data_IF_306759780420
#
_entry.id   IF_306759780420
#
_cell.length_a   1.000
_cell.length_b   1.000
_cell.length_c   1.000
_cell.angle_alpha   90.00
_cell.angle_beta   90.00
_cell.angle_gamma   90.00
#
_symmetry.space_group_name_H-M   'P 1'
#
loop_
_entity.id
_entity.type
_entity.pdbx_description
1 polymer ?
#
# COMPACT_ATOMS: atom_id res chain seq x y z
N UNK A 1 15.96 -5.31 2.84
CA UNK A 1 17.09 -4.14 2.15
C UNK A 1 18.25 -3.43 3.45
N UNK A 2 19.24 -3.97 2.92
CA UNK A 2 20.63 -3.70 3.93
C UNK A 2 20.02 -3.88 5.61
N UNK A 3 19.73 -4.49 6.14
CA UNK A 3 18.78 -4.93 7.51
C UNK A 3 17.13 -4.35 7.87
N UNK A 4 16.76 -3.87 6.62
CA UNK A 4 15.31 -2.93 7.26
C UNK A 4 14.53 -4.34 6.43
N UNK A 5 13.34 -4.03 6.80
CA UNK A 5 12.28 -4.79 6.43
C UNK A 5 11.50 -4.34 4.72
N UNK A 6 11.37 -4.81 4.48
CA UNK A 6 11.07 -4.67 2.58
C UNK A 6 9.25 -5.58 2.34
N UNK A 7 8.83 -5.32 1.67
CA UNK A 7 7.50 -5.55 0.65
C UNK A 7 8.24 -6.21 -0.35
N UNK A 8 7.61 -7.68 -0.48
CA UNK A 8 8.44 -7.97 -1.99
C UNK A 8 7.04 -8.62 -2.88
N UNK A 9 6.55 -8.20 -4.03
CA UNK A 9 5.69 -8.54 -4.75
C UNK A 9 6.15 -9.59 -6.17
N UNK A 10 6.08 -10.50 -6.12
CA UNK A 10 6.06 -11.68 -7.26
C UNK A 10 4.79 -11.22 -8.16
N UNK A 11 5.10 -10.89 -9.36
CA UNK A 11 3.94 -10.80 -10.46
C UNK A 11 4.20 -12.11 -11.33
N UNK A 12 2.78 -12.98 -11.47
CA UNK A 12 2.84 -13.87 -11.99
C UNK A 12 2.74 -13.95 -13.28
N UNK A 13 3.43 -14.82 -13.99
CA UNK A 13 2.64 -14.70 -15.31
C UNK A 13 1.14 -15.62 -15.58
N UNK A 14 0.39 -14.42 -16.24
CA UNK A 14 -1.11 -14.92 -16.80
C UNK A 14 -1.28 -15.50 -18.01
N UNK A 15 -1.25 -16.82 -18.19
CA UNK A 15 -1.72 -17.11 -19.71
C UNK A 15 -2.23 -17.37 -20.52
N UNK A 16 -3.63 -16.75 -19.77
CA UNK A 16 -4.90 -16.21 -20.40
C UNK A 16 -4.57 -15.21 -20.91
N UNK A 17 -3.53 -14.17 -19.91
CA UNK A 17 -4.02 -12.66 -20.59
C UNK A 17 -2.56 -12.42 -20.16
N UNK A 18 -1.88 -12.70 -21.14
CA UNK A 18 0.15 -12.30 -20.57
C UNK A 18 0.29 -10.60 -21.13
N UNK A 19 -0.76 -10.12 -21.81
CA UNK A 19 -0.77 -8.74 -22.20
C UNK A 19 -1.12 -7.79 -20.86
N UNK A 20 -2.09 -8.29 -20.42
CA UNK A 20 -2.53 -7.56 -19.28
C UNK A 20 -1.47 -7.56 -17.97
N UNK A 21 -1.14 -8.91 -18.05
CA UNK A 21 0.21 -9.29 -16.81
C UNK A 21 1.42 -8.58 -16.53
N UNK A 22 1.90 -8.00 -18.30
CA UNK A 22 2.49 -7.15 -18.77
C UNK A 22 2.51 -6.40 -18.24
N UNK A 23 1.29 -5.43 -18.80
CA UNK A 23 0.89 -4.09 -18.81
C UNK A 23 1.20 -3.64 -16.84
N UNK A 24 0.25 -4.66 -16.49
CA UNK A 24 0.07 -4.54 -14.66
C UNK A 24 1.61 -4.08 -14.53
N UNK A 25 2.59 -5.34 -14.54
CA UNK A 25 3.91 -4.88 -14.00
C UNK A 25 4.49 -3.69 -14.32
N UNK A 26 4.62 -3.16 -15.75
CA UNK A 26 4.85 -2.12 -15.93
C UNK A 26 4.52 -0.98 -15.47
N UNK A 27 3.13 -0.67 -15.20
CA UNK A 27 2.19 0.17 -14.54
C UNK A 27 2.76 0.24 -13.32
N UNK A 28 2.94 -0.50 -12.32
CA UNK A 28 3.53 -0.23 -11.20
C UNK A 28 5.18 0.70 -10.97
N UNK A 29 6.02 0.12 -12.19
CA UNK A 29 7.24 0.81 -12.19
C UNK A 29 7.03 2.05 -12.70
N UNK A 30 6.32 2.59 -13.66
CA UNK A 30 6.04 4.16 -13.75
C UNK A 30 6.13 5.15 -12.32
N UNK A 31 6.14 4.57 -10.68
CA UNK A 31 6.44 5.27 -10.02
C UNK A 31 8.01 5.09 -9.52
N UNK A 32 8.79 4.28 -10.10
CA UNK A 32 9.97 3.73 -10.05
C UNK A 32 11.24 4.69 -9.25
N UNK A 33 11.10 5.70 -9.51
CA UNK A 33 11.97 7.05 -9.43
C UNK A 33 11.38 8.29 -8.49
N UNK A 34 10.46 8.03 -7.76
CA UNK A 34 9.88 8.88 -7.25
C UNK A 34 9.96 8.78 -5.94
N UNK A 35 9.83 9.44 -5.06
CA UNK A 35 10.05 9.33 -3.45
C UNK A 35 9.09 10.55 -3.05
N UNK A 36 7.97 10.10 -2.02
CA UNK A 36 6.89 11.10 -1.44
C UNK A 36 6.65 10.60 -0.49
N UNK A 37 6.14 11.12 0.97
CA UNK A 37 5.98 10.63 2.66
C UNK A 37 4.88 9.62 1.95
N UNK A 38 3.57 10.25 1.09
CA UNK A 38 2.54 9.01 1.33
C UNK A 38 2.95 8.62 -0.56
N UNK A 39 3.31 8.25 -1.01
CA UNK A 39 3.91 7.29 -2.00
C UNK A 39 4.64 6.56 -1.88
N UNK A 40 4.14 5.06 -1.51
CA UNK A 40 5.08 3.72 -1.52
C UNK A 40 6.62 3.84 -2.35
N UNK A 41 7.51 3.93 -1.76
CA UNK A 41 8.68 3.87 -2.53
C UNK A 41 8.69 2.47 -2.96
N UNK A 42 9.45 2.16 -4.42
CA UNK A 42 9.83 1.41 -4.95
C UNK A 42 11.46 1.50 -4.80
N UNK A 43 11.87 0.46 -4.35
CA UNK A 43 13.58 0.42 -4.16
C UNK A 43 13.83 -0.57 -4.92
N UNK A 44 13.44 -1.67 -5.59
CA UNK A 44 14.14 -2.50 -7.01
C UNK A 44 12.94 -2.74 -7.60
N UNK A 45 13.29 -3.46 -8.87
CA UNK A 45 12.92 -3.64 -9.75
C UNK A 45 13.17 -5.65 -10.19
N UNK A 46 13.01 -6.63 -10.67
CA UNK A 46 13.56 -7.39 -11.47
C UNK A 46 12.83 -8.35 -12.58
N UNK A 47 13.14 -7.87 -13.89
CA UNK A 47 12.30 -9.01 -14.27
C UNK A 47 13.08 -10.49 -14.77
N UNK A 48 13.57 -11.18 -14.27
CA UNK A 48 14.08 -12.05 -13.97
C UNK A 48 13.62 -12.78 -13.26
N UNK A 49 12.91 -13.71 -13.55
CA UNK A 49 12.46 -15.30 -13.03
C UNK A 49 13.35 -16.37 -12.78
N UNK A 50 13.94 -16.86 -11.42
CA UNK A 50 14.56 -17.77 -11.28
C UNK A 50 14.23 -18.92 -12.30
N UNK A 51 14.81 -20.18 -12.56
CA UNK A 51 14.55 -21.17 -13.17
C UNK A 51 13.56 -21.86 -12.35
N UNK A 52 12.27 -22.42 -13.59
CA UNK A 52 11.18 -22.92 -12.38
C UNK A 52 10.07 -22.54 -11.66
N UNK A 53 10.29 -20.99 -11.85
CA UNK A 53 9.25 -19.82 -11.41
C UNK A 53 8.41 -19.66 -12.26
N UNK A 54 7.38 -19.32 -12.83
CA UNK A 54 6.38 -18.90 -13.72
C UNK A 54 5.65 -16.91 -13.55
N UNK A 55 7.05 -16.60 -13.16
CA UNK A 55 7.20 -15.16 -13.10
C UNK A 55 7.18 -14.14 -13.93
N UNK A 56 6.93 -13.26 -14.14
CA UNK A 56 6.95 -11.85 -14.82
C UNK A 56 8.07 -10.51 -14.48
N UNK A 57 7.88 -10.93 -13.05
CA UNK A 57 9.30 -10.37 -11.91
C UNK A 57 8.71 -10.08 -10.70
N UNK A 58 9.98 -9.66 -10.16
CA UNK A 58 9.86 -9.17 -8.60
C UNK A 58 9.96 -7.68 -8.67
N UNK A 59 8.92 -6.96 -7.76
CA UNK A 59 8.95 -5.61 -7.33
C UNK A 59 9.94 -5.60 -5.57
N UNK A 60 10.24 -5.14 -5.64
CA UNK A 60 10.59 -4.62 -4.03
C UNK A 60 10.81 -3.10 -3.63
N UNK A 61 9.61 -3.07 -2.95
CA UNK A 61 8.80 -1.66 -1.80
C UNK A 61 9.18 -2.00 -0.91
N UNK A 62 9.17 -0.16 -0.07
CA UNK A 62 9.31 -0.70 1.10
C UNK A 62 8.30 -1.37 1.94
N UNK A 63 8.44 -1.32 2.84
CA UNK A 63 7.23 -2.06 4.28
C UNK A 63 6.50 -0.75 5.21
N UNK A 64 5.54 -0.85 4.36
CA UNK A 64 4.65 0.28 5.15
C UNK A 64 3.99 0.10 6.79
N UNK A 65 3.22 -1.48 5.99
CA UNK A 65 3.04 -1.84 7.77
C UNK A 65 1.70 -2.98 7.44
N UNK A 66 1.00 -3.83 8.35
CA UNK A 66 0.16 -4.57 7.87
C UNK A 66 -1.06 -4.26 7.42
N UNK A 67 -1.63 -2.78 8.16
CA UNK A 67 -2.92 -2.21 7.68
C UNK A 67 -2.70 -1.63 6.54
N UNK A 68 -4.47 -1.58 6.41
CA UNK A 68 -4.47 -0.57 5.19
C UNK A 68 -5.80 0.12 5.28
N UNK A 69 -6.09 1.20 4.51
CA UNK A 69 -7.27 2.07 5.10
C UNK A 69 -9.27 1.09 4.78
N UNK A 70 -8.43 0.13 4.43
CA UNK A 70 -9.58 -0.66 4.00
C UNK A 70 -9.78 -1.20 5.04
N UNK A 71 -9.11 -1.72 5.88
CA UNK A 71 -9.42 -2.53 7.64
C UNK A 71 -9.68 -1.62 8.97
N UNK A 72 -8.93 -0.26 8.50
CA UNK A 72 -9.34 1.26 9.43
C UNK A 72 -10.67 0.85 9.18
N UNK A 73 -11.43 1.26 8.15
CA UNK A 73 -12.94 1.53 7.49
C UNK A 73 -13.71 0.39 8.03
N UNK A 74 -13.60 -0.80 7.21
CA UNK A 74 -14.43 -1.86 7.27
C UNK A 74 -14.13 -3.34 8.20
N UNK A 75 -12.57 -2.86 8.52
CA UNK A 75 -11.82 -4.14 9.83
C UNK A 75 -12.78 -4.36 11.08
N UNK A 76 -13.71 -4.64 11.30
CA UNK A 76 -13.89 -4.16 12.65
C UNK A 76 -13.11 -5.67 13.53
N UNK A 77 -11.74 -5.70 13.24
CA UNK A 77 -11.17 -6.77 14.21
C UNK A 77 -10.28 -7.11 14.57
N UNK A 78 -9.37 -5.74 14.58
CA UNK A 78 -7.88 -5.52 15.64
C UNK A 78 -8.90 -5.80 16.96
N UNK A 79 -8.90 -6.91 17.60
CA UNK A 79 -8.31 -7.55 18.91
C UNK A 79 -7.37 -6.46 20.05
N UNK A 80 -8.06 -5.60 20.70
CA UNK A 80 -7.37 -5.37 22.00
C UNK A 80 -6.05 -5.33 21.92
N UNK A 81 -5.40 -4.00 21.94
CA UNK A 81 -5.02 -3.82 22.66
C UNK A 81 -5.29 -2.92 24.04
N UNK A 82 -5.23 -3.84 25.28
CA UNK A 82 -5.39 -3.91 26.89
C UNK A 82 -5.65 -2.00 26.91
N UNK A 83 -7.12 -1.67 26.73
CA UNK A 83 -7.29 -0.92 27.98
C UNK A 83 -8.33 -1.54 29.13
N UNK A 84 -7.72 -2.24 29.75
CA UNK A 84 -8.19 -2.93 31.03
C UNK A 84 -8.61 -1.90 32.09
N UNK A 85 -10.09 -1.34 32.46
CA UNK A 85 -10.49 -0.30 33.23
C UNK A 85 -10.93 0.64 32.48
N UNK A 86 -12.05 1.37 32.27
CA UNK A 86 -13.48 1.52 33.00
C UNK A 86 -14.72 1.57 32.22
N UNK A 87 -15.30 1.11 32.84
CA UNK A 87 -16.65 0.62 32.59
C UNK A 87 -17.84 1.81 31.66
N UNK A 88 -18.44 0.76 30.71
CA UNK A 88 -19.78 1.59 29.91
C UNK A 88 -19.37 2.07 28.31
N UNK A 89 -19.34 1.07 27.31
CA UNK A 89 -19.40 1.54 26.04
C UNK A 89 -18.64 0.40 25.18
N UNK A 90 -19.44 -0.82 25.04
CA UNK A 90 -18.76 -1.57 23.92
C UNK A 90 -19.13 -1.06 22.21
N UNK A 91 -18.71 -0.15 21.94
CA UNK A 91 -19.04 0.75 20.69
C UNK A 91 -17.76 0.88 19.78
N UNK A 92 -17.94 -0.14 17.95
CA UNK A 92 -17.37 -0.05 17.52
C UNK A 92 -16.36 1.15 17.44
N UNK A 93 -14.75 1.14 17.68
CA UNK A 93 -13.38 1.90 17.38
C UNK A 93 -13.71 2.67 16.21
N UNK A 94 -14.99 3.33 15.59
CA UNK A 94 -15.29 4.13 14.36
C UNK A 94 -13.93 4.78 14.00
N UNK A 95 -13.33 5.01 12.78
CA UNK A 95 -12.67 6.52 12.33
C UNK A 95 -13.11 7.46 12.80
N UNK A 96 -12.69 8.14 13.71
CA UNK A 96 -13.00 9.92 14.39
C UNK A 96 -12.42 10.64 12.79
N UNK A 97 -13.37 11.77 13.03
CA UNK A 97 -13.31 12.88 12.02
C UNK A 97 -12.05 13.69 11.96
N UNK A 98 -11.20 13.56 13.12
CA UNK A 98 -9.67 14.37 13.06
C UNK A 98 -8.95 13.54 12.06
N UNK A 99 -9.15 12.03 12.23
CA UNK A 99 -8.43 10.85 11.34
C UNK A 99 -8.54 10.68 10.29
N UNK A 100 -9.91 11.00 9.65
CA UNK A 100 -10.47 11.20 8.56
C UNK A 100 -10.05 12.55 7.85
N UNK A 101 -9.78 13.73 8.39
CA UNK A 101 -9.35 14.48 8.00
C UNK A 101 -8.02 13.84 7.76
N UNK A 102 -6.96 13.76 8.40
CA UNK A 102 -5.91 13.61 8.25
C UNK A 102 -5.19 12.77 7.74
N UNK A 103 -5.94 11.46 7.02
CA UNK A 103 -5.65 10.50 6.06
C UNK A 103 -5.92 11.19 4.60
N UNK A 104 -7.01 11.78 4.88
CA UNK A 104 -7.79 12.80 3.48
C UNK A 104 -6.88 13.51 3.25
N UNK A 105 -5.92 14.78 3.90
CA UNK A 105 -4.65 15.11 3.80
C UNK A 105 -3.63 14.73 2.88
N UNK A 106 -3.27 13.49 4.00
CA UNK A 106 -2.10 12.43 3.53
C UNK A 106 -2.34 12.15 1.97
N UNK A 107 -3.77 11.57 1.55
CA UNK A 107 -4.07 11.45 -0.26
C UNK A 107 -3.85 11.67 -0.95
N UNK A 108 -4.51 13.11 -0.56
CA UNK A 108 -4.36 14.44 -1.60
C UNK A 108 -2.79 15.07 -2.04
N UNK A 109 -1.96 14.86 -0.80
CA UNK A 109 -0.71 15.16 -0.88
C UNK A 109 -0.31 14.09 -1.99
N UNK A 110 -0.21 12.87 -1.73
CA UNK A 110 0.77 11.60 -2.40
C UNK A 110 0.08 12.19 -4.08
N UNK A 111 -1.60 12.09 -4.07
CA UNK A 111 -2.03 12.30 -5.27
C UNK A 111 -1.41 13.92 -6.01
N UNK A 112 -1.18 14.83 -5.45
CA UNK A 112 -0.94 16.24 -6.08
C UNK A 112 0.55 15.76 -6.38
N UNK A 113 1.54 15.30 -5.91
CA UNK A 113 2.62 14.68 -6.04
C UNK A 113 2.82 13.73 -7.23
N UNK A 114 2.06 12.86 -7.85
CA UNK A 114 1.86 11.72 -8.68
C UNK A 114 1.34 12.92 -9.62
N UNK A 115 0.12 14.13 -10.03
CA UNK A 115 -0.23 14.38 -10.81
C UNK A 115 1.04 15.25 -11.33
N UNK A 116 1.79 16.22 -10.54
CA UNK A 116 2.57 17.10 -10.68
C UNK A 116 4.01 15.67 -11.47
N UNK A 117 4.17 14.68 -11.47
CA UNK A 117 4.74 14.18 -12.54
C UNK A 117 4.08 13.30 -13.37
N UNK A 118 2.95 13.98 -14.23
CA UNK A 118 2.04 13.10 -14.99
C UNK A 118 1.53 12.27 -14.90
N UNK A 119 1.11 11.27 -13.70
CA UNK A 119 1.24 9.92 -13.28
C UNK A 119 -0.56 9.94 -12.58
N UNK A 120 -1.56 9.33 -13.32
CA UNK A 120 -3.00 8.79 -12.64
C UNK A 120 -2.55 7.70 -11.83
N UNK A 121 -3.34 7.47 -11.00
CA UNK A 121 -3.19 6.09 -10.15
C UNK A 121 -3.97 5.30 -10.61
N UNK A 122 -5.29 5.64 -11.26
CA UNK A 122 -6.67 4.89 -12.09
C UNK A 122 -6.79 3.76 -11.19
N UNK A 123 -6.52 3.15 -9.53
CA UNK A 123 -7.24 2.49 -8.90
C UNK A 123 -7.46 2.71 -7.39
N UNK A 124 -7.42 4.15 -7.22
CA UNK A 124 -7.46 4.88 -5.80
C UNK A 124 -8.76 4.33 -5.16
N UNK A 125 -8.19 3.09 -4.22
CA UNK A 125 -9.49 2.43 -3.22
C UNK A 125 -8.81 2.26 -1.59
N UNK A 126 -9.61 2.34 -0.95
CA UNK A 126 -9.35 1.96 -0.03
C UNK A 126 -7.99 0.84 0.62
N UNK A 127 -8.44 -0.21 -0.23
CA UNK A 127 -7.06 -1.28 -0.09
C UNK A 127 -6.03 -1.10 -0.91
N UNK A 128 -5.75 0.00 -1.44
CA UNK A 128 -4.19 0.11 -2.20
C UNK A 128 -3.85 2.11 -1.56
N UNK A 129 -4.40 2.30 -0.03
CA UNK A 129 -3.89 2.81 0.77
C UNK A 129 -3.74 2.46 1.79
N UNK A 130 -2.18 1.97 2.61
CA UNK A 130 -1.30 1.66 3.65
C UNK A 130 -1.47 2.60 4.29
N UNK A 131 -1.49 2.34 5.66
CA UNK A 131 -1.11 2.45 7.07
C UNK A 131 -0.48 2.19 7.66
N UNK A 132 0.91 3.18 7.99
CA UNK A 132 2.23 3.08 8.95
C UNK A 132 1.57 2.61 10.52
N UNK A 133 2.75 2.30 11.53
CA UNK A 133 2.31 2.28 12.56
C UNK A 133 2.16 4.09 13.11
N UNK A 134 2.65 4.74 12.99
CA UNK A 134 2.11 6.06 13.40
C UNK A 134 1.18 6.68 13.03
N UNK A 135 0.26 6.62 11.84
CA UNK A 135 -1.04 6.61 11.83
C UNK A 135 -0.74 7.75 10.42
N UNK A 136 0.08 7.39 9.94
CA UNK A 136 0.28 8.27 8.73
C UNK A 136 -0.01 6.87 7.28
N UNK A 137 -0.83 7.80 6.61
CA UNK A 137 -0.93 6.88 5.18
C UNK A 137 -0.21 7.24 3.40
#
# INVERSE_FOLDING_TARGET
YCGAPVAVKQVKKCSKNSLASRQSFWAELNVAHLEHQNVVRVIAASTCSPAGQESLGTIIMEYVGDSTLHHVIYGTNWVTVKKKDDRLGCGRESLSLAQSLQYSCDIVAGLVFLHSHLIVHLDLKPANIFITEQNIC
#
